data_IF_621396225266
#
_entry.id   IF_621396225266
#
_cell.length_a   1.000
_cell.length_b   1.000
_cell.length_c   1.000
_cell.angle_alpha   90.00
_cell.angle_beta   90.00
_cell.angle_gamma   90.00
#
_symmetry.space_group_name_H-M   'P 1'
#
loop_
_entity.id
_entity.type
_entity.pdbx_description
1 polymer ?
#
# COMPACT_ATOMS: atom_id res chain seq x y z
N UNK A 1 75.38 19.08 8.86
CA UNK A 1 74.56 20.25 8.81
C UNK A 1 73.93 20.43 7.67
N UNK A 2 72.30 19.94 7.17
CA UNK A 2 71.41 20.65 6.40
C UNK A 2 69.96 19.90 6.79
N UNK A 3 69.50 20.41 7.04
CA UNK A 3 68.03 19.49 7.43
C UNK A 3 67.26 20.17 6.78
N UNK A 4 66.96 19.99 5.56
CA UNK A 4 65.36 19.82 4.60
C UNK A 4 63.89 20.02 5.23
N UNK A 5 63.68 20.78 6.14
CA UNK A 5 62.16 21.36 6.35
C UNK A 5 61.37 21.56 5.22
N UNK A 6 60.86 20.73 4.53
CA UNK A 6 59.28 20.84 3.58
C UNK A 6 58.47 21.59 4.58
N UNK A 7 57.73 22.79 4.33
CA UNK A 7 56.85 23.23 5.08
C UNK A 7 55.83 22.98 3.94
N UNK A 8 54.72 22.56 4.13
CA UNK A 8 53.58 21.73 3.57
C UNK A 8 52.10 23.06 4.14
N UNK A 9 51.81 23.64 3.22
CA UNK A 9 51.41 25.06 3.77
C UNK A 9 49.87 24.40 2.83
N UNK A 10 48.81 24.26 3.98
CA UNK A 10 47.68 23.41 3.53
C UNK A 10 46.76 24.54 3.72
N UNK A 11 46.60 25.25 2.55
CA UNK A 11 45.67 26.16 2.18
C UNK A 11 43.88 25.63 2.44
N UNK A 12 43.25 25.58 3.98
CA UNK A 12 41.62 25.00 3.90
C UNK A 12 40.87 26.05 3.30
N UNK A 13 40.58 25.88 2.14
CA UNK A 13 39.69 26.99 1.37
C UNK A 13 38.09 26.13 2.27
N UNK A 14 37.63 27.04 3.06
CA UNK A 14 36.55 27.36 3.66
C UNK A 14 35.56 27.83 2.39
N UNK A 15 35.24 26.56 1.70
CA UNK A 15 33.99 27.47 0.77
C UNK A 15 33.08 27.00 1.59
N UNK A 16 32.29 28.03 1.87
CA UNK A 16 30.54 28.03 2.26
C UNK A 16 29.82 27.12 1.58
N UNK A 17 29.95 26.13 1.43
CA UNK A 17 29.06 24.83 1.02
C UNK A 17 28.05 24.92 1.32
N UNK A 18 27.03 25.60 0.59
CA UNK A 18 25.24 25.09 0.67
C UNK A 18 25.39 23.81 1.14
N UNK A 19 24.71 23.97 2.62
CA UNK A 19 24.44 22.30 3.01
C UNK A 19 22.98 21.67 1.33
N UNK A 20 23.81 21.04 1.22
CA UNK A 20 22.47 20.28 0.37
C UNK A 20 21.64 19.64 1.31
N UNK A 21 20.76 20.53 0.59
CA UNK A 21 18.94 20.45 1.30
C UNK A 21 19.09 18.67 0.95
N UNK A 22 18.46 18.41 2.69
CA UNK A 22 17.95 16.68 2.88
C UNK A 22 17.46 15.98 1.30
N UNK A 23 18.04 15.02 1.25
CA UNK A 23 17.56 14.13 0.29
C UNK A 23 16.07 14.18 0.47
N UNK A 24 15.01 14.75 -0.49
CA UNK A 24 14.13 15.06 -0.11
C UNK A 24 12.72 17.00 -0.65
N UNK A 25 14.07 17.64 0.01
CA UNK A 25 13.51 18.70 -0.69
C UNK A 25 12.54 19.09 -1.74
N UNK A 26 11.35 19.43 -1.68
CA UNK A 26 10.91 19.93 -2.91
C UNK A 26 11.97 21.67 -3.64
N UNK A 27 12.53 21.44 -4.86
CA UNK A 27 13.25 22.49 -4.72
C UNK A 27 12.93 22.92 -6.51
N UNK A 28 12.31 24.15 -6.84
CA UNK A 28 13.03 24.26 -7.88
C UNK A 28 13.98 23.89 -8.99
N UNK A 29 13.50 23.31 -10.38
CA UNK A 29 14.80 22.76 -10.74
C UNK A 29 15.27 21.40 -10.17
N UNK A 30 14.64 20.78 -9.49
CA UNK A 30 15.01 18.98 -9.08
C UNK A 30 14.29 18.08 -9.35
N UNK A 31 14.87 16.35 -9.40
CA UNK A 31 14.03 15.88 -9.51
C UNK A 31 12.81 14.96 -8.57
N UNK A 32 12.61 15.63 -7.76
CA UNK A 32 10.86 15.72 -6.60
C UNK A 32 10.31 16.78 -6.36
N UNK A 33 9.16 16.74 -7.60
CA UNK A 33 8.42 17.48 -7.46
C UNK A 33 7.43 16.97 -6.16
N UNK A 34 6.45 18.00 -5.71
CA UNK A 34 5.13 18.10 -5.10
C UNK A 34 4.16 17.53 -6.11
N UNK A 35 2.80 16.72 -5.66
CA UNK A 35 1.89 16.72 -6.53
C UNK A 35 0.92 17.40 -6.78
N UNK A 36 -0.08 17.86 -7.59
CA UNK A 36 -0.84 19.79 -8.41
C UNK A 36 -1.36 19.55 -7.46
N UNK A 37 -1.87 18.84 -5.98
CA UNK A 37 -3.11 19.49 -4.49
C UNK A 37 -1.93 19.95 -3.72
N UNK A 38 -0.40 19.98 -3.92
CA UNK A 38 0.32 20.47 -2.99
C UNK A 38 1.60 21.98 -3.06
N UNK A 39 1.87 22.02 -2.00
CA UNK A 39 2.70 23.59 -2.44
C UNK A 39 4.25 23.19 -1.53
N UNK A 40 5.05 23.55 -2.64
CA UNK A 40 6.14 23.47 -1.42
C UNK A 40 6.56 24.63 -0.65
N UNK A 41 6.93 24.20 0.15
CA UNK A 41 6.66 25.02 1.55
C UNK A 41 7.99 25.23 2.31
N UNK A 42 9.14 25.54 2.37
CA UNK A 42 10.01 25.35 3.00
C UNK A 42 10.79 23.94 2.91
N UNK A 43 11.23 23.45 1.30
CA UNK A 43 11.18 22.38 0.67
C UNK A 43 10.00 20.85 1.40
N UNK A 44 9.09 21.18 1.90
CA UNK A 44 8.57 20.12 1.96
C UNK A 44 6.66 20.24 1.08
N UNK A 45 6.93 19.33 0.82
CA UNK A 45 5.44 19.13 0.22
C UNK A 45 4.21 19.18 0.64
N UNK A 46 3.68 20.42 0.78
CA UNK A 46 2.72 20.44 1.98
C UNK A 46 1.48 20.54 1.66
N UNK A 47 0.11 19.03 1.43
CA UNK A 47 -1.04 19.45 1.04
C UNK A 47 -1.58 21.21 0.99
N UNK A 48 -2.50 21.55 -0.07
CA UNK A 48 -2.90 22.81 -0.35
C UNK A 48 -4.22 22.55 0.85
N UNK A 49 -5.12 23.95 0.84
CA UNK A 49 -5.85 24.17 1.83
C UNK A 49 -7.18 23.03 1.75
N UNK A 50 -7.83 22.65 3.32
CA UNK A 50 -8.50 22.12 2.66
C UNK A 50 -8.30 20.64 2.51
N UNK A 51 -7.01 19.81 2.02
CA UNK A 51 -6.53 18.84 2.11
C UNK A 51 -5.96 18.25 3.21
N UNK A 52 -5.51 16.83 3.17
CA UNK A 52 -4.61 15.92 3.99
C UNK A 52 -3.63 15.12 3.42
N UNK A 53 -2.63 14.28 3.79
CA UNK A 53 -1.92 13.30 3.13
C UNK A 53 -0.73 13.49 3.14
N UNK A 54 0.31 13.24 2.05
CA UNK A 54 1.15 13.27 1.84
C UNK A 54 1.58 14.12 0.46
N UNK A 55 2.03 15.47 0.67
CA UNK A 55 2.28 16.28 -0.72
C UNK A 55 3.01 15.73 -1.95
N UNK A 56 3.69 14.82 -1.45
CA UNK A 56 4.53 14.21 -2.74
C UNK A 56 4.19 12.90 -3.54
N UNK A 57 3.32 12.11 -2.58
CA UNK A 57 2.31 11.31 -3.20
C UNK A 57 0.90 11.36 -3.71
N UNK A 58 0.32 11.59 -2.46
CA UNK A 58 -1.34 12.15 -2.89
C UNK A 58 -1.85 12.89 -1.37
N UNK A 59 -2.87 14.00 -2.02
CA UNK A 59 -3.51 14.56 -1.10
C UNK A 59 -5.29 14.52 -1.35
N UNK A 60 -5.90 14.44 0.12
CA UNK A 60 -6.74 13.79 0.01
C UNK A 60 -7.94 15.11 0.78
N UNK A 61 -9.46 15.02 0.70
CA UNK A 61 -10.10 15.83 1.55
C UNK A 61 -10.19 15.69 3.14
N UNK A 62 -10.18 16.61 3.98
CA UNK A 62 -10.30 16.49 5.19
C UNK A 62 -10.88 15.24 5.88
N UNK A 63 -12.23 15.45 5.35
CA UNK A 63 -13.11 14.42 5.85
C UNK A 63 -12.84 13.02 4.94
N UNK A 64 -12.24 12.25 4.25
CA UNK A 64 -12.15 11.61 3.61
C UNK A 64 -11.15 10.75 4.73
N UNK A 65 -11.25 9.45 4.57
CA UNK A 65 -10.28 7.98 4.79
C UNK A 65 -9.04 7.99 3.93
N UNK A 66 -8.08 7.94 4.52
CA UNK A 66 -7.22 7.54 3.50
C UNK A 66 -5.82 6.37 4.15
N UNK A 67 -5.92 5.27 3.14
CA UNK A 67 -5.00 4.33 3.38
C UNK A 67 -3.32 4.21 2.53
N UNK A 68 -2.41 4.62 2.58
CA UNK A 68 -1.35 4.80 1.62
C UNK A 68 -0.20 3.70 1.88
N UNK A 69 0.23 2.71 0.49
CA UNK A 69 1.62 2.36 0.48
C UNK A 69 2.74 3.00 -0.06
N UNK A 70 3.41 3.59 0.21
CA UNK A 70 4.58 4.53 -0.83
C UNK A 70 5.70 3.83 -0.52
N UNK A 71 6.84 4.01 -1.68
CA UNK A 71 8.42 3.26 -2.04
C UNK A 71 8.58 3.25 -0.53
N UNK A 72 9.31 1.93 -0.25
CA UNK A 72 10.23 1.51 0.79
C UNK A 72 9.45 0.60 1.47
N UNK A 73 8.43 -0.12 1.41
CA UNK A 73 7.21 0.38 1.84
C UNK A 73 6.79 0.80 3.05
N UNK A 74 5.96 2.21 2.72
CA UNK A 74 5.87 3.12 4.39
C UNK A 74 4.43 3.06 3.85
N UNK A 75 3.71 2.53 4.98
CA UNK A 75 2.20 2.32 5.12
C UNK A 75 2.06 3.48 5.59
N UNK A 76 0.83 3.71 5.56
CA UNK A 76 -0.12 4.83 6.40
C UNK A 76 -1.34 4.45 6.47
N UNK A 77 -2.10 3.98 7.64
CA UNK A 77 -2.94 3.11 7.21
C UNK A 77 -4.39 4.35 7.87
N UNK A 78 -6.31 4.28 7.84
CA UNK A 78 -6.86 4.73 7.37
C UNK A 78 -7.20 6.32 9.18
N UNK A 79 -6.56 4.95 9.92
CA UNK A 79 -6.03 6.80 11.36
C UNK A 79 -4.79 6.89 11.10
N UNK A 80 -4.17 6.74 10.89
CA UNK A 80 -2.53 7.95 10.78
C UNK A 80 -1.51 6.74 10.85
N UNK A 81 -2.07 5.32 11.85
CA UNK A 81 -1.17 4.85 12.05
C UNK A 81 0.24 4.14 10.88
N UNK A 82 1.34 3.90 11.10
CA UNK A 82 2.38 3.96 10.04
C UNK A 82 3.30 2.70 10.25
N UNK A 83 3.72 2.05 9.22
CA UNK A 83 4.45 1.04 9.65
C UNK A 83 5.16 0.65 8.10
N UNK A 84 6.23 -0.27 8.43
CA UNK A 84 6.89 -0.42 7.38
C UNK A 84 6.86 -1.97 6.43
N UNK A 85 6.00 -2.43 5.20
CA UNK A 85 5.92 -3.73 5.45
C UNK A 85 6.91 -4.49 3.81
N UNK A 86 7.58 -5.19 4.43
CA UNK A 86 8.84 -6.08 3.55
C UNK A 86 8.83 -7.32 3.09
N UNK A 87 7.15 -7.87 3.44
CA UNK A 87 7.30 -8.87 2.74
C UNK A 87 6.61 -9.31 1.23
N UNK A 88 7.14 -10.11 0.60
CA UNK A 88 7.70 -10.73 -1.09
C UNK A 88 6.33 -10.83 -1.40
N UNK A 89 5.45 -11.81 -0.33
CA UNK A 89 3.85 -12.35 -0.49
C UNK A 89 2.94 -11.22 -0.91
N UNK A 90 1.41 -12.11 -1.05
CA UNK A 90 0.33 -11.25 -1.08
C UNK A 90 -0.36 -10.73 -0.19
N UNK A 91 -0.43 -9.64 0.78
CA UNK A 91 -1.11 -9.30 2.14
C UNK A 91 -2.41 -8.65 2.11
N UNK A 92 -3.35 -8.66 2.92
CA UNK A 92 -4.62 -8.22 2.86
C UNK A 92 -4.44 -6.72 2.81
N UNK A 93 -4.89 -5.81 2.45
CA UNK A 93 -4.34 -4.17 2.95
C UNK A 93 -5.65 -4.06 3.44
N UNK A 94 -6.94 -3.90 3.13
CA UNK A 94 -7.76 -3.81 3.98
C UNK A 94 -9.35 -4.85 3.69
N UNK A 95 -9.71 -4.97 4.51
CA UNK A 95 -11.54 -4.87 3.99
C UNK A 95 -12.37 -3.94 4.63
N UNK A 96 -13.25 -2.95 4.09
CA UNK A 96 -13.99 -2.36 4.39
C UNK A 96 -15.59 -2.19 3.69
N UNK A 97 -16.63 -1.43 4.38
CA UNK A 97 -17.90 -1.56 3.86
C UNK A 97 -18.36 -0.03 3.89
N UNK A 98 -18.92 0.40 2.31
CA UNK A 98 -19.59 2.22 2.18
C UNK A 98 -20.88 1.50 1.91
N UNK A 99 -22.13 2.57 2.17
CA UNK A 99 -23.14 2.62 2.20
C UNK A 99 -23.83 3.75 1.26
N UNK A 100 -24.39 3.24 0.21
CA UNK A 100 -25.34 4.61 -0.42
C UNK A 100 -26.56 4.65 -0.92
N UNK A 101 -27.65 5.58 -0.75
CA UNK A 101 -29.11 5.09 -1.16
C UNK A 101 -28.86 5.61 -2.92
N UNK A 102 -30.20 4.33 -3.53
CA UNK A 102 -30.12 4.65 -5.20
C UNK A 102 -31.18 5.49 -5.44
N UNK A 103 -30.93 5.60 -6.85
CA UNK A 103 -32.43 6.30 -7.13
C UNK A 103 -33.55 5.84 -6.56
N UNK A 104 -33.83 4.92 -6.19
CA UNK A 104 -34.88 4.43 -5.27
C UNK A 104 -35.39 5.03 -3.93
N UNK A 105 -34.23 5.56 -3.20
CA UNK A 105 -33.86 5.92 -1.84
C UNK A 105 -33.86 4.33 -1.31
N UNK A 106 -33.42 3.09 -1.93
CA UNK A 106 -33.11 1.41 -1.15
C UNK A 106 -31.65 1.90 -0.80
N UNK A 107 -31.19 1.55 0.75
CA UNK A 107 -30.11 1.32 1.48
C UNK A 107 -29.62 0.05 0.93
N UNK A 108 -28.17 0.46 0.09
CA UNK A 108 -27.33 -0.45 -0.60
C UNK A 108 -26.09 -0.79 -0.14
N UNK A 109 -24.85 -1.44 0.05
CA UNK A 109 -23.73 -1.60 0.44
C UNK A 109 -22.32 -2.30 -0.72
N UNK A 110 -21.65 -1.28 -0.40
CA UNK A 110 -20.76 -1.70 -1.31
C UNK A 110 -19.44 -2.42 0.01
N UNK A 111 -19.21 -3.48 -0.58
CA UNK A 111 -18.01 -4.06 0.35
C UNK A 111 -16.46 -4.31 0.13
N UNK A 112 -15.88 -3.83 -0.08
CA UNK A 112 -14.11 -4.12 -0.53
C UNK A 112 -13.66 -4.78 0.03
N UNK A 113 -12.76 -5.84 -0.49
CA UNK A 113 -11.47 -6.13 -0.17
C UNK A 113 -10.19 -6.27 -0.60
N UNK A 114 -9.26 -5.64 -0.53
CA UNK A 114 -7.82 -5.10 -1.12
C UNK A 114 -6.69 -5.80 -0.68
N UNK A 115 -5.88 -5.89 -1.67
CA UNK A 115 -4.59 -7.42 -1.49
C UNK A 115 -3.53 -6.41 -2.39
N UNK A 116 -2.41 -6.43 -1.27
CA UNK A 116 -1.51 -5.68 -2.29
C UNK A 116 -0.10 -6.63 -1.80
N UNK A 117 0.62 -6.81 -3.08
CA UNK A 117 2.42 -7.76 -2.84
C UNK A 117 3.36 -6.28 -3.02
N UNK A 118 4.04 -7.11 -2.50
CA UNK A 118 5.52 -6.26 -3.13
C UNK A 118 6.30 -7.21 -4.29
N UNK A 119 7.03 -6.26 -4.60
CA UNK A 119 8.87 -6.24 -5.55
C UNK A 119 9.70 -5.98 -4.90
N UNK A 120 10.80 -6.98 -5.37
CA UNK A 120 12.13 -6.68 -5.15
C UNK A 120 12.74 -5.90 -6.44
N UNK A 121 13.66 -4.53 -6.28
CA UNK A 121 14.20 -4.18 -7.61
C UNK A 121 15.36 -3.40 -6.57
N UNK A 122 16.65 -4.33 -7.55
CA UNK A 122 18.14 -3.43 -6.85
C UNK A 122 18.06 -3.40 -5.51
N UNK A 123 17.33 -4.43 -4.74
CA UNK A 123 17.35 -4.83 -2.92
C UNK A 123 16.59 -3.45 -2.54
N UNK A 124 15.75 -3.10 -2.94
CA UNK A 124 14.23 -1.50 -2.46
C UNK A 124 12.88 -3.00 -2.44
N UNK A 125 12.10 -2.71 -1.69
CA UNK A 125 11.24 -3.30 -1.53
C UNK A 125 10.10 -2.17 -2.34
N UNK A 126 9.14 -2.21 -3.05
CA UNK A 126 8.29 -1.51 -3.34
C UNK A 126 6.69 -2.63 -4.01
N UNK A 127 5.35 -1.50 -3.69
CA UNK A 127 4.39 -1.70 -4.21
C UNK A 127 4.69 -2.71 -5.72
N UNK A 128 3.93 -4.03 -5.88
CA UNK A 128 4.21 -4.88 -7.11
C UNK A 128 2.97 -4.16 -8.00
N UNK A 129 1.38 -4.21 -6.97
CA UNK A 129 0.47 -3.89 -7.72
C UNK A 129 -0.52 -4.63 -6.51
N UNK A 130 -1.91 -4.01 -7.41
CA UNK A 130 -3.37 -4.39 -6.06
C UNK A 130 -4.16 -5.58 -6.76
N UNK A 131 -5.07 -5.93 -5.95
CA UNK A 131 -6.13 -6.69 -6.43
C UNK A 131 -7.06 -6.26 -5.59
N UNK A 132 -8.73 -5.43 -6.31
CA UNK A 132 -9.54 -5.20 -5.72
C UNK A 132 -10.59 -6.40 -5.92
N UNK A 133 -11.67 -6.39 -4.99
CA UNK A 133 -12.73 -7.47 -4.69
C UNK A 133 -13.71 -6.34 -4.52
N UNK A 134 -14.67 -6.09 -5.06
CA UNK A 134 -15.84 -5.22 -5.44
C UNK A 134 -17.40 -6.14 -4.79
N UNK A 135 -17.78 -6.09 -4.18
CA UNK A 135 -19.56 -6.69 -3.65
C UNK A 135 -20.00 -5.71 -3.56
N UNK A 136 -21.35 -5.48 -4.37
CA UNK A 136 -22.76 -4.62 -4.32
C UNK A 136 -23.66 -5.66 -3.61
N UNK A 137 -24.30 -5.43 -2.75
CA UNK A 137 -25.62 -5.72 -1.90
C UNK A 137 -26.97 -4.77 -1.42
N UNK A 138 -27.87 -5.32 -1.20
CA UNK A 138 -29.00 -4.20 -1.24
C UNK A 138 -29.40 -4.57 0.43
N UNK A 139 -29.56 -4.06 1.54
CA UNK A 139 -30.01 -4.31 3.13
C UNK A 139 -30.87 -4.72 3.40
N UNK A 140 -32.16 -5.21 2.30
CA UNK A 140 -33.31 -6.19 2.04
C UNK A 140 -32.98 -8.24 1.78
N UNK A 141 -32.19 -7.81 1.32
CA UNK A 141 -31.62 -8.91 0.91
C UNK A 141 -30.23 -10.00 1.57
N UNK A 142 -30.77 -10.64 2.84
CA UNK A 142 -30.07 -11.50 3.46
C UNK A 142 -29.87 -12.61 2.57
N UNK A 143 -28.83 -12.84 1.85
CA UNK A 143 -28.57 -13.88 0.77
C UNK A 143 -26.93 -14.56 1.18
N UNK A 144 -27.37 -15.48 2.19
CA UNK A 144 -26.02 -16.17 2.73
C UNK A 144 -25.66 -16.90 1.33
N UNK A 145 -25.51 -17.39 -0.21
CA UNK A 145 -25.36 -17.93 -0.72
C UNK A 145 -24.80 -17.46 -1.97
N UNK A 146 -24.51 -16.77 -2.52
CA UNK A 146 -23.89 -16.09 -3.81
C UNK A 146 -23.41 -15.02 -3.56
N UNK A 147 -22.29 -14.10 -3.06
CA UNK A 147 -21.80 -12.66 -3.50
C UNK A 147 -21.22 -12.77 -4.68
N UNK A 148 -21.88 -11.95 -5.51
CA UNK A 148 -21.65 -11.65 -7.04
C UNK A 148 -20.40 -10.29 -6.49
N UNK A 149 -18.92 -10.85 -7.61
CA UNK A 149 -18.01 -9.77 -7.08
C UNK A 149 -17.80 -9.43 -8.47
N UNK A 150 -16.89 -8.41 -8.72
CA UNK A 150 -16.15 -7.84 -9.58
C UNK A 150 -14.31 -7.59 -9.12
N UNK A 151 -14.14 -8.51 -10.00
CA UNK A 151 -12.28 -8.37 -9.58
C UNK A 151 -11.37 -7.65 -10.70
N UNK A 152 -10.36 -6.77 -9.71
CA UNK A 152 -9.35 -6.19 -10.18
C UNK A 152 -8.22 -6.14 -10.26
N UNK A 153 -7.22 -6.50 -10.94
CA UNK A 153 -5.67 -6.57 -10.76
C UNK A 153 -4.94 -5.48 -11.61
N UNK A 154 -4.28 -3.92 -10.58
CA UNK A 154 -3.88 -3.07 -10.77
C UNK A 154 -2.41 -3.01 -10.86
N UNK A 155 -1.54 -3.22 -11.48
CA UNK A 155 -0.24 -3.27 -11.93
C UNK A 155 0.64 -2.72 -12.68
N UNK A 156 1.80 -2.36 -12.95
CA UNK A 156 2.61 -1.91 -13.92
C UNK A 156 2.27 -2.39 -15.54
N UNK A 157 1.49 -3.13 -16.06
CA UNK A 157 0.74 -3.24 -17.27
C UNK A 157 -0.58 -2.26 -17.19
N UNK A 158 -1.43 -2.50 -16.23
CA UNK A 158 -2.27 -1.20 -16.14
C UNK A 158 -3.62 -1.92 -15.14
N UNK A 159 -4.70 -1.59 -15.59
CA UNK A 159 -6.15 -2.22 -14.96
C UNK A 159 -6.50 -3.45 -16.20
N UNK A 160 -7.01 -4.51 -15.09
CA UNK A 160 -7.48 -5.91 -15.28
C UNK A 160 -8.39 -6.07 -14.82
N UNK A 161 -9.60 -7.14 -15.47
CA UNK A 161 -10.87 -7.12 -15.10
C UNK A 161 -11.75 -8.01 -15.58
N UNK A 162 -11.16 -9.32 -15.61
CA UNK A 162 -11.51 -10.75 -16.36
C UNK A 162 -10.92 -10.67 -17.74
N UNK A 163 -11.72 -10.42 -18.83
CA UNK A 163 -10.79 -10.38 -20.04
C UNK A 163 -10.61 -9.28 -20.66
N UNK A 164 -10.97 -8.01 -19.78
CA UNK A 164 -10.85 -6.91 -19.78
C UNK A 164 -9.48 -6.21 -19.59
N UNK A 165 -8.28 -5.45 -20.34
CA UNK A 165 -7.11 -4.73 -20.40
C UNK A 165 -7.32 -3.35 -20.25
N UNK A 166 -7.11 -2.45 -19.33
CA UNK A 166 -7.03 -1.05 -19.89
C UNK A 166 -5.36 -0.99 -19.52
N UNK A 167 -4.50 -0.42 -20.34
CA UNK A 167 -3.70 0.11 -20.59
C UNK A 167 -2.85 1.04 -20.10
N UNK A 168 -1.58 1.15 -19.29
CA UNK A 168 -1.23 2.61 -18.94
C UNK A 168 -1.38 2.99 -20.32
N UNK A 169 -1.46 4.84 -20.17
CA UNK A 169 -2.12 5.71 -21.40
C UNK A 169 -2.96 5.85 -21.97
N UNK A 170 -3.96 4.86 -22.06
CA UNK A 170 -5.42 4.70 -22.95
C UNK A 170 -6.27 5.62 -22.47
N UNK A 171 -7.57 6.07 -22.86
CA UNK A 171 -8.73 6.51 -22.46
C UNK A 171 -8.81 6.09 -21.57
N UNK A 172 -10.20 6.36 -20.63
CA UNK A 172 -10.94 5.88 -19.52
C UNK A 172 -11.58 4.50 -20.18
N UNK A 173 -12.19 3.88 -19.24
CA UNK A 173 -12.82 3.13 -18.92
C UNK A 173 -14.78 3.07 -18.26
N UNK A 174 -15.73 2.47 -18.65
CA UNK A 174 -16.38 2.88 -17.39
C UNK A 174 -17.93 2.30 -17.79
N UNK A 175 -18.16 1.32 -16.72
CA UNK A 175 -19.30 0.91 -16.99
C UNK A 175 -20.21 0.45 -15.46
N UNK A 176 -21.46 -0.42 -15.62
CA UNK A 176 -22.34 -0.13 -14.44
C UNK A 176 -22.25 -1.53 -14.00
N UNK A 177 -21.69 -1.73 -12.66
CA UNK A 177 -22.03 -3.04 -11.92
C UNK A 177 -23.08 -3.06 -11.26
N UNK A 178 -23.77 -3.83 -10.86
CA UNK A 178 -25.42 -3.54 -10.42
C UNK A 178 -26.22 -2.30 -10.12
N UNK A 179 -25.72 -1.61 -11.17
CA UNK A 179 -26.36 0.10 -11.45
C UNK A 179 -25.32 0.70 -10.14
N UNK A 180 -24.11 0.54 -10.21
CA UNK A 180 -22.67 1.46 -9.52
C UNK A 180 -21.71 1.66 -10.65
N UNK A 181 -21.81 2.80 -10.50
CA UNK A 181 -20.60 3.37 -11.55
C UNK A 181 -19.00 3.01 -11.51
N UNK A 182 -18.28 2.45 -12.14
CA UNK A 182 -17.17 1.85 -12.14
C UNK A 182 -16.51 2.49 -13.33
N UNK A 183 -15.41 3.31 -12.95
CA UNK A 183 -14.37 3.87 -13.63
C UNK A 183 -13.46 3.29 -13.48
N UNK A 184 -12.49 3.26 -14.76
CA UNK A 184 -11.15 2.49 -14.76
C UNK A 184 -10.53 3.93 -15.45
N UNK A 185 -9.45 4.52 -15.20
CA UNK A 185 -8.66 5.74 -16.04
C UNK A 185 -7.61 5.99 -15.20
N UNK A 186 -6.57 6.50 -16.13
CA UNK A 186 -5.20 7.09 -16.33
C UNK A 186 -4.80 8.73 -15.96
N UNK A 187 -4.31 8.96 -14.64
CA UNK A 187 -3.93 10.43 -14.50
C UNK A 187 -2.62 10.58 -15.30
N UNK A 188 -2.65 11.13 -16.30
CA UNK A 188 -1.54 11.44 -17.20
C UNK A 188 -0.81 12.15 -16.57
N UNK A 189 -1.01 13.09 -15.77
CA UNK A 189 -0.05 14.02 -15.10
C UNK A 189 0.34 13.40 -13.71
N UNK A 190 -0.31 12.92 -12.55
CA UNK A 190 0.47 12.52 -11.70
C UNK A 190 0.67 11.02 -11.87
N UNK A 191 0.70 10.37 -13.09
CA UNK A 191 0.81 9.00 -13.08
C UNK A 191 0.11 7.75 -12.75
N UNK A 192 -1.23 8.01 -12.11
CA UNK A 192 -2.02 7.13 -11.11
C UNK A 192 -2.43 6.31 -12.48
N UNK A 193 -3.00 5.60 -12.66
CA UNK A 193 -4.04 3.87 -12.43
C UNK A 193 -4.70 4.60 -11.12
N UNK A 194 -6.23 4.97 -12.06
CA UNK A 194 -7.19 4.76 -11.28
C UNK A 194 -8.89 3.71 -11.17
N UNK A 195 -9.04 3.30 -10.12
CA UNK A 195 -10.59 2.88 -10.22
C UNK A 195 -11.12 3.36 -8.96
N UNK A 196 -11.97 3.79 -9.90
CA UNK A 196 -12.93 4.84 -8.52
C UNK A 196 -14.69 3.92 -9.06
N UNK A 197 -15.55 3.90 -7.71
CA UNK A 197 -16.50 2.99 -7.66
C UNK A 197 -17.53 4.31 -7.41
N UNK A 198 -17.89 4.72 -7.72
CA UNK A 198 -18.69 6.31 -7.74
C UNK A 198 -19.61 6.63 -6.51
N UNK A 199 -20.74 5.87 -6.61
CA UNK A 199 -21.53 5.42 -5.75
C UNK A 199 -21.68 5.30 -4.77
N UNK A 200 -20.33 4.52 -4.29
CA UNK A 200 -19.73 3.99 -3.01
C UNK A 200 -18.52 4.71 -2.30
N UNK A 201 -18.26 5.97 -3.06
CA UNK A 201 -17.39 6.78 -3.02
C UNK A 201 -16.08 6.66 -2.74
N UNK A 202 -15.49 5.80 -3.27
CA UNK A 202 -13.99 4.79 -2.76
C UNK A 202 -13.24 4.56 -4.30
N UNK A 203 -11.96 5.04 -3.79
CA UNK A 203 -11.35 5.36 -4.87
C UNK A 203 -9.77 4.33 -4.78
N UNK A 204 -9.22 3.57 -5.33
CA UNK A 204 -8.01 3.44 -5.45
C UNK A 204 -7.24 3.63 -6.21
N UNK A 205 -5.93 4.02 -5.84
CA UNK A 205 -4.81 4.68 -7.47
C UNK A 205 -3.89 3.68 -6.77
N UNK A 206 -2.83 3.41 -7.81
CA UNK A 206 -2.00 2.79 -8.35
C UNK A 206 -0.62 3.71 -9.01
N UNK A 207 0.27 4.02 -8.56
CA UNK A 207 1.62 4.74 -9.12
C UNK A 207 2.91 3.34 -8.96
N UNK A 208 3.04 2.90 -10.63
CA UNK A 208 4.26 1.96 -10.89
C UNK A 208 5.39 2.50 -10.26
N UNK A 209 6.60 1.96 -9.90
CA UNK A 209 7.85 2.14 -10.02
C UNK A 209 8.46 2.03 -11.18
N UNK A 210 8.92 3.00 -11.78
CA UNK A 210 9.48 2.67 -13.62
C UNK A 210 11.15 2.25 -13.06
N UNK A 211 11.41 0.90 -13.13
CA UNK A 211 12.54 0.45 -13.31
C UNK A 211 13.64 1.10 -13.94
N UNK A 212 13.14 2.05 -15.20
CA UNK A 212 14.20 2.87 -15.99
C UNK A 212 14.70 4.00 -15.74
N UNK A 213 14.02 4.21 -14.28
CA UNK A 213 14.74 5.72 -13.62
C UNK A 213 15.25 5.29 -12.37
N UNK A 214 16.29 5.30 -12.16
CA UNK A 214 16.92 5.05 -10.78
C UNK A 214 16.00 5.37 -9.40
N UNK A 215 15.58 5.28 -8.36
CA UNK A 215 14.97 5.21 -7.22
C UNK A 215 15.04 7.35 -6.97
N UNK A 216 16.10 7.50 -7.46
CA UNK A 216 16.64 9.31 -7.19
C UNK A 216 16.21 10.02 -7.97
N UNK A 217 16.02 9.25 -9.54
CA UNK A 217 15.59 10.18 -10.64
C UNK A 217 13.62 10.08 -10.35
N UNK A 218 13.35 9.09 -9.78
CA UNK A 218 11.93 8.93 -10.15
C UNK A 218 11.19 10.04 -9.57
N UNK A 219 10.52 11.02 -10.16
CA UNK A 219 9.72 12.53 -10.14
C UNK A 219 8.74 12.65 -9.09
N UNK A 220 8.31 10.99 -9.28
CA UNK A 220 7.27 11.11 -8.26
C UNK A 220 7.09 9.80 -7.93
N UNK A 221 6.75 9.92 -5.75
CA UNK A 221 6.54 8.26 -5.50
C UNK A 221 5.88 7.18 -6.06
N UNK A 222 6.64 6.24 -5.99
CA UNK A 222 5.61 4.92 -6.75
C UNK A 222 4.85 4.43 -5.20
N UNK A 223 3.58 3.79 -5.54
CA UNK A 223 2.79 3.40 -4.44
C UNK A 223 1.47 2.98 -4.91
N UNK A 224 0.69 2.86 -3.95
CA UNK A 224 -0.84 2.53 -3.90
C UNK A 224 -1.63 3.98 -2.75
N UNK A 225 -2.74 4.11 -3.33
CA UNK A 225 -3.80 4.72 -2.04
C UNK A 225 -5.10 4.42 -2.64
N UNK A 226 -5.53 4.27 -1.18
CA UNK A 226 -7.26 3.67 -1.02
C UNK A 226 -7.98 5.07 -0.46
N UNK A 227 -8.63 5.87 -0.76
CA UNK A 227 -9.58 6.49 -0.72
C UNK A 227 -11.17 5.96 -0.33
N UNK A 228 -11.28 6.58 0.94
CA UNK A 228 -12.83 5.82 1.11
C UNK A 228 -13.43 6.95 2.18
N UNK A 229 -14.76 7.36 2.00
CA UNK A 229 -15.62 8.67 2.43
C UNK A 229 -15.58 8.34 3.91
N UNK A 230 -16.03 9.23 4.57
CA UNK A 230 -16.09 9.13 6.29
C UNK A 230 -17.14 8.49 6.81
N UNK A 231 -18.22 7.86 6.20
CA UNK A 231 -19.40 6.44 6.32
C UNK A 231 -18.52 5.62 6.36
N UNK A 232 -17.48 5.27 5.70
CA UNK A 232 -17.07 3.98 5.56
C UNK A 232 -16.74 3.23 7.36
N UNK A 233 -17.43 1.79 7.08
CA UNK A 233 -17.00 0.89 8.23
C UNK A 233 -15.91 -0.08 8.23
N UNK A 234 -14.80 -0.32 8.97
CA UNK A 234 -14.00 -0.89 9.10
C UNK A 234 -14.37 -1.99 9.68
N UNK A 235 -13.90 -3.48 9.22
CA UNK A 235 -14.38 -4.56 9.70
C UNK A 235 -12.96 -5.13 10.89
N UNK A 236 -13.71 -4.26 12.22
CA UNK A 236 -12.41 -5.26 13.53
C UNK A 236 -12.48 -6.40 13.94
N UNK A 237 -13.56 -6.91 13.48
CA UNK A 237 -13.74 -8.66 13.73
C UNK A 237 -13.08 -9.83 13.35
N UNK A 238 -11.57 -9.68 13.20
CA UNK A 238 -10.87 -10.93 12.48
C UNK A 238 -9.74 -10.90 13.59
N UNK A 239 -10.31 -11.09 15.14
CA UNK A 239 -9.78 -11.51 15.83
C UNK A 239 -9.19 -13.11 15.84
N UNK A 240 -9.50 -13.80 14.74
CA UNK A 240 -8.79 -15.19 14.43
C UNK A 240 -8.62 -15.30 13.31
N UNK A 241 -8.17 -14.13 12.58
CA UNK A 241 -7.41 -14.32 10.79
C UNK A 241 -6.27 -14.20 11.56
N UNK A 242 -5.88 -15.56 11.35
CA UNK A 242 -3.90 -15.52 11.08
C UNK A 242 -3.40 -14.84 9.21
N UNK A 243 -2.00 -14.46 9.89
CA UNK A 243 -1.23 -14.09 8.90
C UNK A 243 -1.52 -14.81 7.48
N UNK A 244 -1.50 -13.94 6.74
CA UNK A 244 -1.33 -13.47 5.98
C UNK A 244 -3.05 -12.09 6.15
N UNK A 245 -3.83 -12.36 6.70
CA UNK A 245 -5.29 -12.43 6.24
C UNK A 245 -5.80 -11.16 7.33
N UNK A 246 -5.10 -10.95 8.27
CA UNK A 246 -5.29 -9.43 8.85
C UNK A 246 -5.23 -7.89 8.27
N UNK A 247 -6.30 -7.27 8.01
CA UNK A 247 -6.32 -5.94 8.00
C UNK A 247 -5.17 -5.15 8.02
N UNK A 248 -4.27 -4.56 7.28
CA UNK A 248 -2.72 -3.90 7.70
C UNK A 248 -3.43 -2.38 7.64
N UNK A 249 -4.60 -1.78 6.54
CA UNK A 249 -4.84 -0.44 7.14
C UNK A 249 -6.42 -0.34 7.36
N UNK A 250 -6.88 -1.35 8.27
CA UNK A 250 -7.56 -1.27 9.00
C UNK A 250 -7.89 -0.07 10.04
N UNK A 251 -9.12 0.31 11.40
CA UNK A 251 -8.82 1.08 12.26
C UNK A 251 -8.29 0.32 13.35
N UNK A 252 -7.55 0.99 14.20
CA UNK A 252 -6.93 0.39 15.28
C UNK A 252 -7.84 0.20 16.26
N UNK A 253 -8.27 -1.12 17.08
CA UNK A 253 -8.93 -1.28 18.31
C UNK A 253 -8.70 0.06 19.07
N UNK A 254 -9.55 1.11 19.48
CA UNK A 254 -9.36 1.94 20.82
C UNK A 254 -9.08 1.38 22.01
N UNK A 255 -7.88 1.71 22.04
CA UNK A 255 -7.02 2.17 23.06
C UNK A 255 -5.96 3.68 23.16
N UNK A 256 -5.61 4.37 23.41
CA UNK A 256 -4.80 5.60 23.27
C UNK A 256 -3.11 5.21 23.66
N UNK A 257 -2.62 4.27 22.91
CA UNK A 257 -1.55 3.78 23.04
C UNK A 257 -0.99 3.44 21.12
N UNK A 258 -0.15 4.54 20.50
CA UNK A 258 -0.29 4.48 19.37
C UNK A 258 1.19 3.52 19.11
N UNK A 259 1.20 2.55 18.51
CA UNK A 259 1.36 1.34 17.89
C UNK A 259 1.08 0.34 18.35
N UNK A 260 0.61 0.00 19.34
CA UNK A 260 0.95 -1.68 20.24
C UNK A 260 0.43 -2.87 19.08
N UNK A 261 -0.24 -2.62 17.85
CA UNK A 261 -0.17 -3.79 16.83
C UNK A 261 0.49 -3.73 16.44
N UNK A 262 1.40 -3.03 15.54
CA UNK A 262 2.91 -2.96 14.97
C UNK A 262 4.19 -3.15 16.25
N UNK A 263 3.92 -2.62 17.13
CA UNK A 263 4.96 -2.82 18.49
C UNK A 263 4.95 -4.10 19.37
N UNK A 264 3.98 -4.60 19.75
CA UNK A 264 3.72 -6.24 20.16
C UNK A 264 3.25 -7.29 19.07
N UNK A 265 3.26 -6.42 17.69
CA UNK A 265 3.84 -7.71 16.79
C UNK A 265 4.71 -6.90 15.61
N UNK A 266 6.21 -6.59 16.48
CA UNK A 266 7.22 -7.11 16.17
C UNK A 266 6.88 -8.27 15.22
N UNK A 267 6.62 -8.77 14.34
CA UNK A 267 6.40 -9.61 13.55
C UNK A 267 7.75 -10.36 13.33
N UNK A 268 7.98 -11.45 14.21
CA UNK A 268 8.89 -12.31 14.07
C UNK A 268 8.70 -13.18 13.21
N UNK A 269 8.91 -12.62 11.78
CA UNK A 269 8.54 -13.65 10.55
C UNK A 269 10.36 -14.31 10.26
N UNK A 270 11.10 -13.75 11.23
CA UNK A 270 12.72 -13.96 10.62
C UNK A 270 12.25 -16.13 11.89
N UNK A 271 11.28 -16.33 12.40
CA UNK A 271 11.26 -17.42 12.80
C UNK A 271 10.31 -18.55 11.93
N UNK A 272 9.83 -18.02 10.79
CA UNK A 272 8.90 -18.83 10.04
C UNK A 272 9.96 -19.38 8.96
N UNK A 273 10.46 -18.62 8.61
CA UNK A 273 11.61 -18.66 7.34
C UNK A 273 12.33 -19.43 7.86
N UNK A 274 13.27 -19.96 9.16
CA UNK A 274 13.72 -21.22 9.58
C UNK A 274 13.25 -22.11 10.46
N UNK A 275 12.27 -22.03 10.85
CA UNK A 275 11.37 -23.43 10.85
C UNK A 275 12.05 -23.37 13.10
N UNK A 276 12.67 -22.36 13.54
CA UNK A 276 12.77 -21.87 14.84
C UNK A 276 11.66 -21.19 15.62
N UNK A 277 10.73 -22.05 16.52
CA UNK A 277 10.02 -21.70 17.47
C UNK A 277 10.91 -20.79 19.24
N UNK A 278 10.37 -19.89 18.97
CA UNK A 278 11.42 -18.99 19.73
C UNK A 278 10.38 -18.52 21.14
N UNK A 279 10.74 -19.43 22.45
CA UNK A 279 9.57 -19.01 23.41
C UNK A 279 9.16 -17.75 24.06
N UNK A 280 8.31 -17.36 24.89
CA UNK A 280 8.47 -15.83 25.69
C UNK A 280 9.67 -15.36 26.49
N UNK A 281 10.66 -16.46 26.64
CA UNK A 281 11.74 -16.13 27.15
C UNK A 281 13.22 -16.27 26.48
N UNK A 282 13.34 -16.10 25.01
CA UNK A 282 14.15 -16.09 24.61
C UNK A 282 14.86 -16.76 24.27
N UNK A 283 14.83 -18.28 24.65
CA UNK A 283 15.95 -19.37 24.31
C UNK A 283 15.35 -19.86 22.86
N UNK A 284 15.97 -20.56 22.32
CA UNK A 284 15.89 -21.17 20.83
C UNK A 284 15.69 -22.77 21.19
N UNK A 285 14.95 -23.39 21.15
CA UNK A 285 15.08 -24.88 21.19
C UNK A 285 14.88 -25.65 20.06
N UNK A 286 15.86 -26.70 19.94
CA UNK A 286 15.59 -27.87 18.22
C UNK A 286 14.89 -28.43 18.74
N UNK A 287 13.87 -28.46 17.40
CA UNK A 287 12.84 -29.46 17.17
C UNK A 287 13.38 -30.65 17.04
N UNK A 288 13.14 -32.08 17.54
CA UNK A 288 13.72 -33.35 17.34
C UNK A 288 12.43 -33.37 16.08
N UNK A 289 13.40 -34.17 14.83
CA UNK A 289 12.80 -34.25 13.94
C UNK A 289 12.34 -36.06 14.36
N UNK A 290 11.05 -36.21 14.46
CA UNK A 290 10.33 -37.57 14.59
C UNK A 290 10.29 -38.45 13.14
N UNK A 291 11.17 -39.59 13.08
CA UNK A 291 11.47 -39.76 11.63
C UNK A 291 9.91 -40.85 11.64
N UNK A 292 8.90 -40.66 11.09
CA UNK A 292 7.76 -41.52 10.24
C UNK A 292 8.28 -42.23 9.30
N UNK A 293 8.37 -43.34 9.46
CA UNK A 293 8.85 -44.80 8.53
C UNK A 293 7.00 -44.60 7.38
N UNK A 294 7.22 -44.54 6.37
CA UNK A 294 5.77 -45.31 5.42
C UNK A 294 6.31 -46.53 5.08
N UNK A 295 5.06 -47.26 5.31
CA UNK A 295 4.83 -48.98 4.93
C UNK A 295 3.95 -48.26 3.81
N UNK A 296 4.27 -48.72 2.72
CA UNK A 296 3.74 -48.95 1.07
C UNK A 296 3.02 -50.64 1.10
N UNK A 297 1.53 -50.98 1.08
CA UNK A 297 1.29 -51.83 0.43
C UNK A 297 1.30 -52.14 -1.06
N UNK A 298 1.86 -53.62 -1.04
CA UNK A 298 1.70 -54.31 -3.00
C UNK A 298 0.70 -54.38 -3.01
N UNK A 299 0.15 -54.02 -4.50
CA UNK A 299 -0.64 -54.23 -4.91
C UNK A 299 -0.05 -55.47 -5.67
N UNK A 300 -1.08 -56.94 -6.23
CA UNK A 300 -1.47 -57.48 -6.93
C UNK A 300 -2.01 -57.41 -8.15
N UNK A 301 -1.39 -57.41 -9.18
CA UNK A 301 -2.43 -57.61 -11.08
C UNK A 301 -2.93 -59.66 -10.69
N UNK A 302 -3.90 -59.53 -11.72
CA UNK A 302 -4.31 -60.90 -12.53
C UNK A 302 -3.79 -59.50 -14.11
#
# INVERSE_FOLDING_TARGET
>A
MHALLLSLLYISAFASGANPAPPGGCTEGKHQVCIQNATCINNVCVCNAGLKGDGRFECVKTDEHVCQVAADPRMRAFEGSRARIFFPCKYRLTRFMTSFRNSKSRLRFCEFEAFSFNKVVDGLHFVGGLEVKVFIYDSGVQQSYQRDFLKFDIDSAGIHSDDSLLRWGTSSSSMLFHGVGVVCKFDKIEKFAILEIEECGVRFKFRAHNPREPPNKQRLMPGLSIQAPASASFSTNDEFESIPFFSLCGRTFGDGDNNTIFNNHRINILGLINGIRIDKTGRAAPLLQGVHRRHDPVRALP
#
